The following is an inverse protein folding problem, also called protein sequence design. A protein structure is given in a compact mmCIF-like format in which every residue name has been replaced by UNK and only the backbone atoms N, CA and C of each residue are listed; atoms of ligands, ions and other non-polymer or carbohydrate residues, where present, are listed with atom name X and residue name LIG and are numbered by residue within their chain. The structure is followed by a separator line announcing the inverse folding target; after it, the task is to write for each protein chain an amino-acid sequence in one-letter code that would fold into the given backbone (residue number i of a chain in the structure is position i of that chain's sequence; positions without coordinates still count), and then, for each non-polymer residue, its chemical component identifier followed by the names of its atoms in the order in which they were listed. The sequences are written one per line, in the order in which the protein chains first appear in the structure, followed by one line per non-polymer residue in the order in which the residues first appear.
data_IF_251555174105
#
_entry.id   IF_251555174105
#
_cell.length_a   1.000
_cell.length_b   1.000
_cell.length_c   1.000
_cell.angle_alpha   90.00
_cell.angle_beta   90.00
_cell.angle_gamma   90.00
#
_symmetry.space_group_name_H-M   'P 1'
#
loop_
_entity.id
_entity.type
_entity.pdbx_description
1 polymer ?
#
# COMPACT_ATOMS: atom_id res chain seq x y z
N UNK A 1 -13.64 10.52 -5.65
CA UNK A 1 -13.38 10.53 -6.95
C UNK A 1 -12.35 9.93 -7.37
N UNK A 2 -11.06 9.80 -6.83
CA UNK A 2 -10.15 9.39 -6.89
C UNK A 2 -10.15 7.24 -6.47
N UNK A 3 -10.71 7.17 -5.78
CA UNK A 3 -11.47 5.41 -5.59
C UNK A 3 -12.52 5.36 -6.66
N UNK A 4 -12.96 6.07 -7.46
CA UNK A 4 -13.59 5.50 -8.32
C UNK A 4 -13.07 4.91 -9.83
N UNK A 5 -11.46 5.83 -10.06
CA UNK A 5 -10.77 5.89 -11.04
C UNK A 5 -9.80 4.78 -10.76
N UNK A 6 -9.32 4.74 -10.14
CA UNK A 6 -8.48 3.54 -9.05
C UNK A 6 -8.76 3.07 -7.49
N UNK A 7 -10.02 2.07 -7.90
CA UNK A 7 -10.28 1.22 -6.80
C UNK A 7 -8.92 0.58 -5.43
N UNK A 8 -8.11 0.10 -6.56
CA UNK A 8 -7.06 -0.67 -6.11
C UNK A 8 -6.25 0.18 -5.25
N UNK A 9 -6.21 1.39 -5.03
CA UNK A 9 -5.67 2.57 -4.04
C UNK A 9 -6.50 2.44 -3.15
N UNK A 10 -7.91 2.17 -3.29
CA UNK A 10 -8.63 2.52 -2.20
C UNK A 10 -8.05 2.14 -0.52
N UNK A 11 -7.58 1.03 -0.45
CA UNK A 11 -6.63 0.44 0.85
C UNK A 11 -5.10 0.79 1.02
N UNK A 12 -4.66 1.89 0.09
CA UNK A 12 -3.43 2.23 0.21
C UNK A 12 -3.44 3.63 1.27
N UNK A 13 -2.54 3.64 1.99
CA UNK A 13 -2.81 5.11 2.99
C UNK A 13 -1.15 5.46 3.11
N UNK A 14 -0.95 6.72 2.44
CA UNK A 14 0.32 7.74 2.69
C UNK A 14 0.42 7.64 4.12
N UNK A 15 1.93 7.30 4.87
CA UNK A 15 2.02 7.55 6.38
C UNK A 15 2.74 8.62 6.58
N UNK A 16 3.63 9.06 5.40
CA UNK A 16 4.71 10.46 5.33
C UNK A 16 5.21 10.77 4.14
N UNK A 17 5.67 11.71 3.78
CA UNK A 17 5.67 12.38 2.60
C UNK A 17 7.39 12.94 3.22
N UNK A 18 8.58 12.81 3.27
CA UNK A 18 10.08 13.31 3.24
C UNK A 18 10.48 13.68 2.18
N UNK A 19 10.75 14.99 1.96
CA UNK A 19 11.70 15.43 0.77
C UNK A 19 12.97 15.98 1.62
N UNK A 20 14.22 15.44 1.26
CA UNK A 20 15.38 15.35 1.69
C UNK A 20 16.82 15.52 0.85
N UNK A 21 17.29 16.91 0.09
CA UNK A 21 18.26 16.74 -0.95
C UNK A 21 17.66 16.29 -2.15
N UNK A 22 18.38 15.15 -2.83
CA UNK A 22 17.94 14.87 -4.05
C UNK A 22 16.63 13.56 -4.11
N UNK A 23 16.52 13.20 -2.55
CA UNK A 23 15.00 12.27 -2.46
C UNK A 23 13.62 12.87 -2.46
N UNK A 24 12.84 12.32 -2.72
CA UNK A 24 11.59 12.61 -2.04
C UNK A 24 11.25 10.76 -1.78
N UNK A 25 11.13 10.78 -0.26
CA UNK A 25 10.79 9.48 0.12
C UNK A 25 9.11 9.24 0.98
N UNK A 26 8.39 8.36 0.15
CA UNK A 26 7.09 8.38 0.46
C UNK A 26 6.64 7.28 1.07
N UNK A 27 6.39 6.70 2.62
CA UNK A 27 6.17 6.05 3.23
C UNK A 27 4.76 5.83 3.19
N UNK A 28 4.69 4.65 2.93
CA UNK A 28 2.82 4.32 2.98
C UNK A 28 2.69 2.69 3.50
N UNK A 29 1.24 2.39 3.69
CA UNK A 29 0.78 1.06 4.43
C UNK A 29 -0.43 1.02 3.76
N UNK A 30 -0.56 -0.30 3.71
CA UNK A 30 -2.21 -1.11 3.60
C UNK A 30 -2.96 -0.74 4.62
N UNK A 31 -4.41 0.14 4.41
CA UNK A 31 -5.20 0.27 5.76
C UNK A 31 -5.46 -0.93 6.24
N UNK A 32 -5.87 -0.64 7.72
CA UNK A 32 -6.71 -1.86 8.67
C UNK A 32 -8.12 -2.09 7.85
N UNK A 33 -8.64 -3.48 8.38
CA UNK A 33 -10.01 -3.48 8.32
C UNK A 33 -10.34 -4.74 7.51
N UNK A 34 -11.07 -4.88 6.63
CA UNK A 34 -11.75 -6.11 5.78
C UNK A 34 -10.92 -5.95 4.43
N UNK A 35 -10.71 -6.89 3.93
CA UNK A 35 -10.74 -7.23 2.17
C UNK A 35 -10.85 -8.20 1.93
N UNK A 36 -11.77 -8.42 0.54
CA UNK A 36 -12.16 -9.94 0.16
C UNK A 36 -11.09 -10.74 -0.42
N UNK A 37 -10.78 -12.05 0.13
CA UNK A 37 -10.11 -12.29 -0.80
C UNK A 37 -10.43 -12.95 -2.10
N UNK A 38 -9.43 -12.42 -2.44
CA UNK A 38 -9.22 -12.71 -4.38
C UNK A 38 -9.44 -13.70 -5.06
N UNK A 39 -9.69 -15.21 -3.94
CA UNK A 39 -9.49 -16.35 -4.72
C UNK A 39 -11.25 -16.94 -4.44
N UNK A 40 -11.57 -16.51 -2.96
CA UNK A 40 -13.14 -17.02 -2.59
C UNK A 40 -14.06 -15.48 -2.51
N UNK A 41 -13.48 -14.38 -2.72
CA UNK A 41 -14.59 -13.56 -1.92
C UNK A 41 -14.92 -13.23 -0.78
N UNK A 42 -14.41 -14.09 0.56
CA UNK A 42 -14.31 -13.80 1.82
C UNK A 42 -13.62 -12.61 1.82
N UNK A 43 -14.36 -12.13 2.94
CA UNK A 43 -13.84 -11.01 3.88
C UNK A 43 -13.14 -11.77 4.98
N UNK A 44 -11.94 -10.93 5.19
CA UNK A 44 -10.77 -11.45 6.42
C UNK A 44 -10.41 -10.07 6.45
N UNK A 45 -10.20 -9.89 7.89
CA UNK A 45 -9.00 -8.91 8.43
C UNK A 45 -8.05 -9.61 9.19
N UNK A 46 -7.81 -10.68 9.27
CA UNK A 46 -7.06 -11.52 9.86
C UNK A 46 -5.35 -10.93 9.05
N UNK A 47 -4.73 -10.68 9.86
CA UNK A 47 -3.38 -10.63 9.59
C UNK A 47 -2.32 -11.93 9.41
N UNK A 48 -1.98 -12.55 8.36
CA UNK A 48 -1.10 -13.62 8.33
C UNK A 48 0.61 -13.15 8.40
N UNK A 49 0.74 -12.29 7.93
CA UNK A 49 1.75 -11.90 7.73
C UNK A 49 1.70 -10.11 7.72
N UNK A 50 3.02 -9.14 7.86
CA UNK A 50 3.43 -7.95 7.17
C UNK A 50 5.01 -8.20 6.30
N UNK A 51 4.72 -7.91 5.22
CA UNK A 51 6.38 -7.43 4.55
C UNK A 51 6.14 -6.05 4.11
N UNK A 52 7.52 -5.66 3.74
CA UNK A 52 7.52 -4.38 3.14
C UNK A 52 8.11 -4.30 1.66
N UNK A 53 7.66 -3.27 0.88
CA UNK A 53 8.41 -3.39 -0.25
C UNK A 53 9.12 -2.09 -0.99
N UNK A 54 10.39 -1.98 -1.62
CA UNK A 54 10.81 -0.91 -2.07
C UNK A 54 10.52 -0.39 -3.03
N UNK A 55 10.05 0.72 -3.75
CA UNK A 55 9.79 0.93 -5.17
C UNK A 55 10.55 1.69 -5.46
N UNK A 56 11.31 2.54 -6.63
CA UNK A 56 11.49 3.58 -7.19
C UNK A 56 10.43 4.03 -7.80
N UNK A 57 10.29 5.08 -8.29
CA UNK A 57 9.22 5.95 -9.15
C UNK A 57 9.80 6.56 -10.35
N UNK A 58 9.07 7.46 -10.92
CA UNK A 58 9.52 8.34 -11.52
C UNK A 58 9.71 9.58 -10.83
N UNK A 59 10.97 10.22 -11.49
CA UNK A 59 11.80 11.44 -10.91
C UNK A 59 10.51 12.45 -10.83
N UNK A 60 10.33 13.30 -9.48
CA UNK A 60 9.20 14.66 -9.57
C UNK A 60 10.59 15.71 -8.92
N UNK A 61 10.46 16.54 -10.05
CA UNK A 61 10.72 17.97 -9.98
C UNK A 61 12.13 17.73 -9.75
N UNK A 62 13.24 16.45 -10.56
CA UNK A 62 14.41 16.16 -10.46
C UNK A 62 14.91 15.40 -9.41
N UNK A 63 13.96 14.96 -8.41
CA UNK A 63 14.19 14.49 -7.29
C UNK A 63 13.84 12.85 -7.72
N UNK A 64 14.50 11.63 -6.91
CA UNK A 64 14.41 10.18 -7.02
C UNK A 64 13.55 10.21 -6.02
N UNK A 65 12.04 9.61 -6.45
CA UNK A 65 11.81 8.78 -5.65
C UNK A 65 11.24 7.55 -5.19
N UNK A 66 11.44 7.49 -3.81
CA UNK A 66 11.20 5.92 -3.44
C UNK A 66 10.03 6.06 -2.23
N UNK A 67 9.78 4.91 -2.60
CA UNK A 67 8.26 4.71 -1.74
C UNK A 67 8.87 3.45 -1.38
N UNK A 68 8.37 3.17 -0.13
CA UNK A 68 8.42 2.14 1.07
C UNK A 68 7.04 2.04 1.51
N UNK A 69 6.49 0.91 0.80
CA UNK A 69 5.19 0.01 1.38
C UNK A 69 5.14 -0.99 2.12
N UNK A 70 4.72 -0.74 3.44
CA UNK A 70 4.25 -2.10 3.97
C UNK A 70 2.99 -2.41 4.30
N UNK A 71 2.62 -3.81 3.31
CA UNK A 71 1.86 -4.52 2.93
C UNK A 71 1.38 -5.69 3.97
N UNK A 72 0.30 -5.73 4.51
CA UNK A 72 -0.70 -6.85 5.35
C UNK A 72 -0.63 -7.68 4.37
N UNK A 73 -0.42 -9.51 4.46
CA UNK A 73 -1.04 -10.36 4.32
C UNK A 73 -2.11 -10.85 4.71
N UNK A 74 -3.20 -11.23 4.41
CA UNK A 74 -4.53 -11.84 5.49
C UNK A 74 -4.54 -13.05 4.77
N UNK A 75 -5.19 -13.94 5.84
CA UNK A 75 -5.91 -15.12 6.04
C UNK A 75 -6.84 -15.55 4.88
N UNK A 76 -6.92 -16.10 3.92
CA UNK A 76 -8.53 -16.81 3.53
C UNK A 76 -9.01 -17.79 4.86
N UNK A 77 -10.12 -17.07 5.12
CA UNK A 77 -11.37 -17.43 6.02
C UNK A 77 -12.44 -18.27 5.52
N UNK A 78 -12.19 -19.12 4.35
CA UNK A 78 -12.82 -19.93 3.74
C UNK A 78 -12.94 -21.20 4.17
N UNK A 79 -13.27 -21.42 5.69
CA UNK A 79 -13.94 -22.84 6.24
C UNK A 79 -14.78 -23.14 5.79
#
# INVERSE_FOLDING_TARGET
MLEALFPHLAQLRVDGVHAAGPVVRIEASTRAGHVACPGCGTLSDRVHSRYQRRLSDTAISSREVLIRLRVRRLFCDNT
#
